data_IF_826109371135
#
_entry.id   IF_826109371135
#
_cell.length_a   1.000
_cell.length_b   1.000
_cell.length_c   1.000
_cell.angle_alpha   90.00
_cell.angle_beta   90.00
_cell.angle_gamma   90.00
#
_symmetry.space_group_name_H-M   'P 1'
#
loop_
_entity.id
_entity.type
_entity.pdbx_description
1 polymer ?
#
# COMPACT_ATOMS: atom_id res chain seq x y z
N UNK A 1 18.35 25.80 9.48
CA UNK A 1 17.63 24.72 10.64
C UNK A 1 16.26 24.12 10.33
N UNK A 2 16.35 23.50 9.06
CA UNK A 2 15.04 23.21 9.04
C UNK A 2 14.07 22.09 10.52
N UNK A 3 13.81 22.00 10.88
CA UNK A 3 12.84 21.63 11.65
C UNK A 3 11.57 20.70 11.09
N UNK A 4 12.17 19.69 10.74
CA UNK A 4 11.44 18.65 10.29
C UNK A 4 10.50 18.71 11.47
N UNK A 5 9.03 19.16 12.13
CA UNK A 5 8.20 18.88 13.23
C UNK A 5 7.66 16.78 12.53
N UNK A 6 8.09 16.34 13.66
CA UNK A 6 7.63 14.94 13.45
C UNK A 6 6.06 15.44 13.90
N UNK A 7 5.18 15.32 12.95
CA UNK A 7 3.46 15.30 13.09
C UNK A 7 3.98 14.16 13.55
N UNK A 8 3.17 14.27 15.15
CA UNK A 8 2.32 13.03 15.70
C UNK A 8 1.57 12.37 14.70
N UNK A 9 1.42 10.78 15.28
CA UNK A 9 0.62 9.87 14.85
C UNK A 9 -0.65 10.33 14.51
N UNK A 10 -1.02 11.61 14.37
CA UNK A 10 -2.47 12.42 14.22
C UNK A 10 -3.19 11.98 12.85
N UNK A 11 -4.48 10.93 12.72
CA UNK A 11 -4.82 10.57 11.63
C UNK A 11 -4.48 10.28 10.00
N UNK A 12 -3.72 9.38 9.71
CA UNK A 12 -3.87 8.81 8.28
C UNK A 12 -5.03 7.86 8.47
N UNK A 13 -5.30 7.96 7.19
CA UNK A 13 -6.55 7.20 6.58
C UNK A 13 -5.24 5.53 6.54
N UNK A 14 -5.62 4.71 7.09
CA UNK A 14 -4.91 3.45 6.60
C UNK A 14 -5.49 2.72 5.87
N UNK A 15 -4.42 1.83 4.98
CA UNK A 15 -5.07 1.16 3.03
C UNK A 15 -4.00 -0.13 3.78
N UNK A 16 -4.95 -1.33 3.78
CA UNK A 16 -4.61 -2.59 4.42
C UNK A 16 -4.72 -3.45 2.76
N UNK A 17 -3.36 -4.34 3.02
CA UNK A 17 -3.43 -4.93 1.41
C UNK A 17 -3.25 -6.46 1.95
N UNK A 18 -3.90 -7.01 1.32
CA UNK A 18 -3.91 -8.48 1.41
C UNK A 18 -3.63 -9.25 -0.19
N UNK A 19 -2.67 -10.07 -0.21
CA UNK A 19 -1.97 -10.44 -1.22
C UNK A 19 -2.93 -12.17 -1.63
N UNK A 20 -3.00 -11.63 -2.88
CA UNK A 20 -4.07 -12.87 -3.20
C UNK A 20 -3.31 -13.73 -4.78
N UNK A 21 -1.98 -13.54 -4.31
CA UNK A 21 -1.33 -14.49 -5.54
C UNK A 21 -0.86 -13.40 -6.72
N UNK A 22 -0.06 -14.30 -7.52
CA UNK A 22 0.20 -13.42 -8.63
C UNK A 22 1.43 -14.28 -9.23
N UNK A 23 2.35 -13.85 -10.40
CA UNK A 23 3.59 -14.03 -10.58
C UNK A 23 4.36 -14.19 -9.92
N UNK A 24 5.47 -14.67 -9.53
CA UNK A 24 6.69 -14.64 -8.47
C UNK A 24 7.93 -13.84 -9.06
N UNK A 25 7.69 -13.34 -10.33
CA UNK A 25 8.86 -13.30 -11.47
C UNK A 25 8.45 -11.68 -11.23
N UNK A 26 7.08 -11.08 -11.50
CA UNK A 26 6.30 -10.08 -11.68
C UNK A 26 6.91 -9.04 -10.56
N UNK A 27 6.80 -8.09 -10.35
CA UNK A 27 7.27 -7.02 -9.41
C UNK A 27 6.15 -6.19 -9.55
N UNK A 28 5.17 -6.35 -8.14
CA UNK A 28 4.06 -5.31 -7.97
C UNK A 28 4.29 -4.45 -7.28
N UNK A 29 4.15 -3.05 -7.27
CA UNK A 29 3.73 -1.57 -6.48
C UNK A 29 2.90 -0.85 -6.49
N UNK A 30 2.66 -0.52 -5.15
CA UNK A 30 1.38 -0.49 -5.02
C UNK A 30 1.65 1.52 -3.61
N UNK A 31 0.40 2.12 -4.44
CA UNK A 31 0.76 3.41 -3.37
C UNK A 31 -0.78 4.29 -3.49
N UNK A 32 -0.57 5.97 -2.72
CA UNK A 32 -1.54 6.52 -2.52
C UNK A 32 -1.44 7.60 -3.32
N UNK A 33 -2.50 8.10 -4.22
CA UNK A 33 -2.51 9.70 -4.58
C UNK A 33 -3.66 10.69 -4.13
N UNK A 34 -3.74 12.18 -4.28
CA UNK A 34 -4.90 12.35 -4.32
C UNK A 34 -5.33 12.66 -5.59
N UNK A 35 -6.53 13.15 -5.91
CA UNK A 35 -7.45 13.56 -7.25
C UNK A 35 -6.72 14.45 -8.30
N UNK A 36 -5.46 14.92 -7.47
CA UNK A 36 -4.62 15.48 -8.79
C UNK A 36 -3.19 14.96 -9.00
N UNK A 37 -3.34 13.71 -8.71
CA UNK A 37 -2.01 12.79 -9.01
C UNK A 37 -1.02 13.00 -8.09
N UNK A 38 -1.23 13.72 -6.95
CA UNK A 38 -0.09 14.10 -5.96
C UNK A 38 0.13 12.51 -4.99
N UNK A 39 1.60 12.39 -4.76
CA UNK A 39 1.73 10.95 -4.25
C UNK A 39 1.35 11.50 -2.79
N UNK A 40 0.83 10.90 -2.50
CA UNK A 40 0.37 11.28 -0.75
C UNK A 40 0.47 9.42 0.41
N UNK A 41 1.27 8.47 -0.19
CA UNK A 41 1.84 7.66 1.25
C UNK A 41 2.55 8.01 1.78
N UNK A 42 2.46 7.69 3.03
CA UNK A 42 3.37 8.18 4.05
C UNK A 42 4.67 7.09 4.20
N UNK A 43 5.91 7.27 3.83
CA UNK A 43 7.15 6.22 4.18
C UNK A 43 7.78 6.54 4.81
N UNK A 44 7.95 5.88 5.84
CA UNK A 44 8.98 5.82 7.13
C UNK A 44 10.00 6.38 6.96
N UNK A 45 10.96 7.13 7.50
CA UNK A 45 12.60 8.01 7.14
C UNK A 45 13.30 6.83 7.21
N UNK A 46 13.56 5.56 8.14
CA UNK A 46 14.06 5.02 8.32
C UNK A 46 14.01 3.42 7.51
N UNK A 47 12.96 3.65 6.61
CA UNK A 47 12.79 2.74 5.90
C UNK A 47 13.44 2.22 4.63
N UNK A 48 13.83 1.15 4.35
CA UNK A 48 15.48 1.03 2.93
C UNK A 48 14.79 1.26 1.92
N UNK A 49 14.43 1.74 0.82
CA UNK A 49 13.82 2.44 -0.55
C UNK A 49 14.80 2.93 -1.32
N UNK A 50 14.85 2.70 -2.76
CA UNK A 50 15.69 3.24 -3.32
C UNK A 50 14.47 4.30 -4.69
N UNK A 51 13.12 4.05 -4.19
CA UNK A 51 11.96 4.27 -4.97
C UNK A 51 10.64 4.70 -3.63
N UNK A 52 10.07 5.46 -4.33
CA UNK A 52 9.03 7.10 -3.36
C UNK A 52 7.98 5.48 -2.92
N UNK A 53 7.85 4.18 -3.27
CA UNK A 53 6.62 3.32 -3.14
C UNK A 53 7.20 1.92 -2.65
N UNK A 54 6.34 1.07 -1.91
CA UNK A 54 7.25 -0.18 -1.99
C UNK A 54 6.31 -1.00 -2.98
N UNK A 55 7.64 -1.94 -3.44
CA UNK A 55 7.20 -2.22 -4.11
C UNK A 55 7.52 -4.18 -3.59
N UNK A 56 6.76 -5.25 -3.86
CA UNK A 56 7.25 -6.29 -3.80
C UNK A 56 7.14 -7.61 -4.71
N UNK A 57 6.90 -8.97 -4.99
CA UNK A 57 6.65 -9.98 -5.55
C UNK A 57 4.91 -9.84 -5.54
N UNK A 58 4.64 -10.03 -6.72
CA UNK A 58 3.27 -9.75 -7.13
C UNK A 58 2.66 -11.44 -6.74
N UNK A 59 3.45 -12.24 -6.08
CA UNK A 59 2.99 -13.45 -5.52
C UNK A 59 3.12 -13.43 -3.78
N UNK A 60 3.81 -12.35 -3.22
CA UNK A 60 3.74 -12.85 -1.83
C UNK A 60 4.43 -11.36 -1.22
N UNK A 61 4.17 -10.95 -0.19
CA UNK A 61 4.89 -9.80 0.47
C UNK A 61 5.76 -10.28 1.37
N UNK A 62 6.19 -11.28 0.96
CA UNK A 62 7.80 -11.80 1.81
C UNK A 62 8.48 -11.12 1.63
N UNK A 63 9.65 -10.58 2.66
CA UNK A 63 10.51 -9.92 2.51
C UNK A 63 10.48 -8.62 2.77
N UNK A 64 8.85 -8.39 2.36
CA UNK A 64 9.08 -6.73 2.28
C UNK A 64 8.59 -5.85 3.84
N UNK A 65 8.87 -6.76 5.04
CA UNK A 65 9.02 -6.07 6.09
C UNK A 65 10.31 -5.70 6.80
N UNK A 66 11.75 -6.17 6.19
CA UNK A 66 12.81 -5.77 6.26
C UNK A 66 13.06 -4.65 5.45
N UNK A 67 12.57 -4.18 4.56
CA UNK A 67 12.76 -2.99 4.18
C UNK A 67 11.68 -1.87 4.81
N UNK A 68 11.55 -2.12 6.16
CA UNK A 68 10.68 -1.21 7.38
C UNK A 68 9.32 -1.08 6.72
N UNK A 69 8.72 -1.45 5.82
CA UNK A 69 7.12 -1.87 5.36
C UNK A 69 6.57 -2.71 6.98
N UNK A 70 4.90 -1.89 7.23
CA UNK A 70 4.36 -2.71 8.52
C UNK A 70 3.93 -4.12 7.64
N UNK A 71 4.33 -5.14 7.83
CA UNK A 71 4.04 -6.49 7.39
C UNK A 71 3.45 -7.58 8.93
N UNK A 72 2.14 -7.54 9.06
CA UNK A 72 1.72 -8.26 10.01
C UNK A 72 0.64 -9.50 9.45
N UNK A 73 0.81 -10.58 9.88
CA UNK A 73 -0.10 -11.72 9.88
C UNK A 73 -0.82 -11.80 8.00
N UNK A 74 0.20 -11.27 7.64
CA UNK A 74 0.39 -10.84 5.68
C UNK A 74 -0.62 -9.89 5.54
N UNK A 75 -0.97 -8.91 6.28
CA UNK A 75 -1.39 -7.95 5.67
C UNK A 75 -0.02 -6.59 6.04
N UNK A 76 -0.16 -6.09 4.64
CA UNK A 76 0.79 -5.54 4.78
C UNK A 76 0.16 -3.80 4.66
N UNK A 77 -0.09 -2.99 5.52
CA UNK A 77 -0.09 -2.24 6.25
C UNK A 77 0.10 -0.58 5.57
N UNK A 78 -0.40 0.65 4.99
CA UNK A 78 -0.07 1.69 4.34
C UNK A 78 -0.77 2.37 5.16
N UNK A 79 -0.03 3.96 5.21
CA UNK A 79 -1.13 5.15 5.62
C UNK A 79 -1.03 6.15 4.13
N UNK A 80 -1.97 7.19 4.29
CA UNK A 80 -1.92 8.66 3.56
C UNK A 80 -0.96 9.11 4.40
N UNK A 81 -0.43 10.57 4.11
CA UNK A 81 -0.15 11.25 4.73
C UNK A 81 -0.82 12.32 5.44
N UNK A 82 -2.15 12.19 5.23
CA UNK A 82 -3.13 13.03 6.40
C UNK A 82 -4.64 12.24 6.19
N UNK A 83 -5.62 12.60 6.85
CA UNK A 83 -6.98 11.46 6.76
C UNK A 83 -7.99 12.85 6.23
N UNK A 84 -7.57 14.15 5.88
CA UNK A 84 -8.61 14.86 4.79
C UNK A 84 -8.61 14.94 3.80
N UNK A 85 -7.23 14.37 3.14
CA UNK A 85 -7.35 13.79 1.61
C UNK A 85 -7.97 13.16 1.21
N UNK A 86 -8.86 13.21 0.35
CA UNK A 86 -9.36 12.20 -0.34
C UNK A 86 -8.66 11.14 -1.42
N UNK A 87 -8.21 10.18 -1.47
CA UNK A 87 -7.33 9.55 -1.69
C UNK A 87 -7.77 8.14 -3.01
N UNK A 88 -7.18 7.74 -3.88
CA UNK A 88 -6.96 6.81 -4.95
C UNK A 88 -5.87 5.63 -4.39
N UNK A 89 -5.96 4.31 -4.52
CA UNK A 89 -4.52 3.75 -4.31
C UNK A 89 -4.50 3.03 -5.89
N UNK A 90 -3.14 2.96 -6.43
CA UNK A 90 -2.81 2.59 -7.36
C UNK A 90 -1.83 1.00 -7.07
N UNK A 91 -1.91 0.16 -8.48
CA UNK A 91 -1.41 -1.11 -8.18
C UNK A 91 -0.57 -0.53 -9.45
N UNK A 92 0.68 -0.91 -10.12
CA UNK A 92 1.17 -1.59 -10.74
C UNK A 92 2.12 -3.02 -11.32
N UNK A 93 2.09 -3.42 -12.40
CA UNK A 93 2.73 -4.25 -12.33
C UNK A 93 4.43 -4.13 -13.47
N UNK A 94 5.31 -3.37 -12.98
CA UNK A 94 6.29 -3.04 -13.12
C UNK A 94 6.95 -3.02 -14.73
N UNK A 95 6.69 -4.60 -14.53
CA UNK A 95 8.07 -5.33 -15.48
C UNK A 95 7.02 -5.60 -16.83
N UNK A 96 5.22 -4.84 -16.89
CA UNK A 96 4.17 -5.75 -17.95
C UNK A 96 3.44 -4.63 -18.22
N UNK A 97 3.62 -3.12 -17.54
CA UNK A 97 2.87 -1.91 -17.76
C UNK A 97 1.13 -2.33 -17.57
N UNK A 98 0.55 -3.36 -16.57
CA UNK A 98 -0.44 -3.31 -16.17
C UNK A 98 -0.42 -2.47 -14.99
N UNK A 99 -1.96 -1.68 -14.63
CA UNK A 99 -2.00 -1.09 -13.73
C UNK A 99 -3.21 -0.98 -13.42
N UNK A 100 -3.78 -0.76 -12.31
CA UNK A 100 -5.47 -0.68 -11.63
C UNK A 100 -5.10 0.67 -10.59
N UNK A 101 -6.09 1.14 -10.60
CA UNK A 101 -6.57 2.20 -9.68
C UNK A 101 -8.08 2.30 -8.76
N UNK A 102 -8.19 1.98 -7.65
CA UNK A 102 -9.16 2.65 -6.73
C UNK A 102 -9.38 3.43 -6.22
N UNK A 103 -10.49 4.46 -6.18
CA UNK A 103 -10.93 5.85 -5.46
C UNK A 103 -11.52 6.13 -5.47
N UNK A 104 -11.83 7.54 -4.65
CA UNK A 104 -12.46 8.37 -4.20
C UNK A 104 -12.87 8.04 -2.74
N UNK A 105 -11.88 7.42 -1.74
CA UNK A 105 -11.89 7.10 -0.34
C UNK A 105 -11.65 7.92 0.64
N UNK A 106 -12.67 8.32 1.31
CA UNK A 106 -12.27 9.71 2.57
C UNK A 106 -12.05 8.46 4.06
N UNK A 107 -11.86 7.67 4.00
CA UNK A 107 -12.10 6.39 5.49
C UNK A 107 -10.60 5.51 5.10
N UNK A 108 -10.25 4.30 5.84
CA UNK A 108 -9.41 3.45 5.75
C UNK A 108 -10.32 2.07 5.07
N UNK A 109 -9.39 1.44 4.79
CA UNK A 109 -9.90 0.31 3.42
C UNK A 109 -8.81 -0.52 3.18
N UNK A 110 -9.59 -1.67 2.71
CA UNK A 110 -8.60 -2.88 2.63
C UNK A 110 -8.95 -3.22 1.07
N UNK A 111 -7.95 -4.17 0.69
CA UNK A 111 -8.05 -4.42 -0.95
C UNK A 111 -7.29 -5.40 -0.34
N UNK A 112 -7.82 -6.62 -1.42
CA UNK A 112 -7.04 -7.83 -2.23
C UNK A 112 -5.87 -7.40 -3.44
N UNK A 113 -5.20 -7.78 -3.56
CA UNK A 113 -3.81 -7.08 -4.56
C UNK A 113 -3.81 -8.94 -5.10
N UNK A 114 -3.89 -8.73 -6.98
CA UNK A 114 -3.13 -9.50 -7.48
C UNK A 114 -2.57 -8.87 -8.84
N UNK A 115 -1.72 -9.77 -9.21
CA UNK A 115 -0.60 -9.45 -10.03
C UNK A 115 -0.15 -10.17 -11.44
N UNK A 116 -0.33 -10.04 -12.20
CA UNK A 116 0.43 -11.16 -13.25
C UNK A 116 1.23 -10.06 -14.49
N UNK A 117 1.34 -11.50 -15.19
CA UNK A 117 1.86 -10.88 -17.14
C UNK A 117 0.65 -9.75 -17.59
N UNK A 118 -0.51 -10.37 -17.33
CA UNK A 118 -1.89 -9.59 -17.84
C UNK A 118 -2.70 -9.11 -16.88
N UNK A 119 -2.67 -9.17 -15.70
CA UNK A 119 -3.12 -8.45 -15.10
C UNK A 119 -3.13 -7.67 -13.74
N UNK A 120 -3.41 -6.13 -13.57
CA UNK A 120 -3.30 -5.94 -12.33
C UNK A 120 -4.43 -5.35 -11.74
N UNK A 121 -4.76 -6.45 -10.27
CA UNK A 121 -6.00 -5.79 -9.82
C UNK A 121 -5.69 -5.70 -8.77
N UNK A 122 -6.83 -4.54 -7.71
CA UNK A 122 -7.15 -4.07 -6.63
C UNK A 122 -8.48 -4.31 -6.55
N UNK A 123 -8.96 -5.39 -5.60
CA UNK A 123 -10.54 -5.37 -5.13
C UNK A 123 -10.80 -5.16 -3.91
N UNK A 124 -11.61 -3.96 -3.50
CA UNK A 124 -12.28 -3.80 -2.13
C UNK A 124 -12.43 -5.12 -1.07
N UNK A 125 -11.51 -5.21 -0.09
CA UNK A 125 -12.57 -6.13 0.37
C UNK A 125 -12.77 -5.30 2.04
N UNK A 126 -13.59 -5.66 3.25
CA UNK A 126 -13.87 -5.32 4.36
C UNK A 126 -12.58 -5.37 5.01
N UNK A 127 -12.66 -3.68 5.38
CA UNK A 127 -11.22 -3.38 6.36
C UNK A 127 -11.32 -3.98 7.78
N UNK A 128 -12.55 -4.36 8.57
CA UNK A 128 -12.64 -4.92 9.72
C UNK A 128 -12.22 -6.43 9.54
N UNK A 129 -12.47 -6.94 8.44
CA UNK A 129 -12.07 -8.79 8.59
C UNK A 129 -10.39 -8.70 8.10
N UNK A 130 -9.79 -7.54 7.30
CA UNK A 130 -8.17 -7.43 7.16
C UNK A 130 -7.66 -6.86 8.83
N UNK A 131 -8.95 -5.93 9.19
CA UNK A 131 -7.73 -5.72 10.39
C UNK A 131 -7.75 -6.98 11.58
N UNK A 132 -8.69 -7.15 11.52
CA UNK A 132 -8.76 -8.74 12.38
C UNK A 132 -7.54 -9.77 12.24
N UNK A 133 -7.56 -9.68 11.22
CA UNK A 133 -6.73 -10.80 11.27
C UNK A 133 -5.54 -10.16 11.11
N UNK A 134 -4.81 -8.65 10.57
CA UNK A 134 -3.34 -8.22 10.96
C UNK A 134 -3.04 -8.11 12.38
N UNK A 135 -4.09 -8.19 13.28
CA UNK A 135 -4.37 -7.75 14.64
C UNK A 135 -4.33 -9.17 15.49
N UNK A 136 -4.43 -10.37 14.77
CA UNK A 136 -4.98 -12.06 15.13
C UNK A 136 -3.47 -11.90 16.24
N UNK A 137 -2.98 -13.18 16.60
CA UNK A 137 -2.08 -13.84 17.27
C UNK A 137 -1.69 -15.42 17.21
#
# INVERSE_FOLDING_TARGET
MNIIALMPATKAYEVLLRNWGGQSIDTCCVWQEDYLHNFITYIPPNAEHNDLYYCFSCATFDGIGEHGADLRNGILTYHTLDNTTTYWVDLDVRNRNQGSNKGGYNKDTCFHVYGDASDANLDEAPYDECEKIRDSK
#
